data_IF_278639610165
#
_entry.id   IF_278639610165
#
_cell.length_a   1.000
_cell.length_b   1.000
_cell.length_c   1.000
_cell.angle_alpha   90.00
_cell.angle_beta   90.00
_cell.angle_gamma   90.00
#
_symmetry.space_group_name_H-M   'P 1'
#
loop_
_entity.id
_entity.type
_entity.pdbx_description
1 polymer ?
2 non-polymer ?
3 non-polymer ?
4 non-polymer ?
5 non-polymer ?
6 water ?
#
# COMPACT_ATOMS: atom_id res chain seq x y z
N UNK A 1 14.06 -2.51 -26.10
CA UNK A 1 15.35 -3.16 -26.39
C UNK A 1 16.06 -3.69 -25.08
N UNK A 2 15.70 -3.20 -23.88
CA UNK A 2 16.02 -3.86 -22.59
C UNK A 2 15.18 -5.05 -22.43
N UNK A 3 15.79 -6.13 -21.93
CA UNK A 3 15.03 -7.37 -21.63
C UNK A 3 14.75 -7.58 -20.15
N UNK A 4 15.45 -6.86 -19.27
CA UNK A 4 15.20 -6.98 -17.82
C UNK A 4 15.62 -5.67 -17.16
N UNK A 5 14.92 -5.35 -16.07
CA UNK A 5 15.29 -4.27 -15.16
C UNK A 5 15.45 -4.85 -13.79
N UNK A 6 16.57 -4.48 -13.17
CA UNK A 6 16.93 -4.94 -11.82
C UNK A 6 16.87 -3.74 -10.89
N UNK A 7 16.06 -3.83 -9.87
CA UNK A 7 15.85 -2.77 -8.89
C UNK A 7 16.49 -3.04 -7.56
N UNK A 8 17.31 -2.07 -7.10
CA UNK A 8 17.60 -1.92 -5.71
C UNK A 8 16.30 -1.67 -4.94
N UNK A 9 16.32 -1.89 -3.63
CA UNK A 9 15.16 -1.62 -2.79
C UNK A 9 15.28 -0.34 -1.98
N UNK A 10 16.15 -0.35 -0.98
CA UNK A 10 16.25 0.77 -0.04
C UNK A 10 16.81 2.01 -0.72
N UNK A 11 15.98 3.07 -0.70
CA UNK A 11 16.36 4.31 -1.33
C UNK A 11 16.09 4.37 -2.80
N UNK A 12 15.61 3.28 -3.41
CA UNK A 12 15.34 3.17 -4.85
C UNK A 12 13.86 3.00 -5.07
N UNK A 13 13.31 1.87 -4.66
CA UNK A 13 11.87 1.72 -4.74
C UNK A 13 11.15 2.75 -3.85
N UNK A 14 11.68 3.02 -2.65
CA UNK A 14 11.07 3.83 -1.64
C UNK A 14 12.16 4.36 -0.75
N UNK A 15 11.91 5.49 -0.11
CA UNK A 15 12.77 6.02 0.95
C UNK A 15 12.42 5.27 2.25
N UNK A 16 13.25 4.29 2.59
CA UNK A 16 13.01 3.40 3.73
C UNK A 16 13.95 3.60 4.87
N UNK A 17 15.12 4.27 4.68
CA UNK A 17 16.17 4.20 5.69
C UNK A 17 15.81 4.90 6.95
N UNK A 18 15.02 5.97 6.98
CA UNK A 18 14.64 6.53 8.26
C UNK A 18 13.75 5.56 9.00
N UNK A 19 12.90 4.79 8.30
CA UNK A 19 12.11 3.80 8.96
C UNK A 19 12.98 2.67 9.51
N UNK A 20 13.97 2.22 8.76
CA UNK A 20 14.92 1.27 9.30
C UNK A 20 15.57 1.82 10.55
N UNK A 21 16.03 3.08 10.55
CA UNK A 21 16.68 3.68 11.71
C UNK A 21 15.77 3.67 12.91
N UNK A 22 14.50 4.00 12.72
CA UNK A 22 13.50 3.94 13.78
C UNK A 22 13.39 2.51 14.29
N UNK A 23 13.27 1.53 13.40
CA UNK A 23 13.13 0.15 13.82
C UNK A 23 14.35 -0.29 14.64
N UNK A 24 15.58 0.08 14.22
CA UNK A 24 16.76 -0.22 15.01
C UNK A 24 16.64 0.39 16.40
N UNK A 25 16.39 1.71 16.47
CA UNK A 25 16.41 2.38 17.77
C UNK A 25 15.34 1.88 18.69
N UNK A 26 14.13 1.63 18.17
CA UNK A 26 13.07 1.07 18.99
C UNK A 26 13.40 -0.32 19.50
N UNK A 27 14.07 -1.10 18.67
CA UNK A 27 14.51 -2.45 19.06
C UNK A 27 15.53 -2.36 20.21
N UNK A 28 16.45 -1.46 20.06
CA UNK A 28 17.48 -1.27 21.08
C UNK A 28 16.81 -0.88 22.42
N UNK A 29 15.85 0.05 22.37
CA UNK A 29 15.19 0.45 23.60
C UNK A 29 14.46 -0.74 24.22
N UNK A 30 13.76 -1.52 23.40
CA UNK A 30 13.02 -2.65 23.90
C UNK A 30 13.91 -3.72 24.51
N UNK A 31 15.12 -3.85 24.01
CA UNK A 31 16.13 -4.75 24.49
C UNK A 31 16.84 -4.29 25.78
N UNK A 32 16.57 -3.05 26.17
CA UNK A 32 17.17 -2.51 27.37
C UNK A 32 18.57 -2.04 27.27
N UNK A 33 19.07 -1.86 26.07
CA UNK A 33 20.42 -1.37 25.86
C UNK A 33 20.39 0.12 25.66
N UNK A 34 21.51 0.80 25.87
CA UNK A 34 21.65 2.22 25.74
C UNK A 34 21.97 2.70 24.33
N UNK A 35 22.06 1.81 23.38
CA UNK A 35 22.45 2.17 22.02
C UNK A 35 21.38 3.02 21.36
N UNK A 36 21.83 4.02 20.58
CA UNK A 36 20.90 4.90 19.87
C UNK A 36 21.67 5.48 18.69
N UNK A 37 21.12 5.30 17.50
CA UNK A 37 21.72 5.78 16.28
C UNK A 37 21.02 7.04 15.75
N UNK A 38 21.71 8.17 15.90
CA UNK A 38 21.24 9.42 15.33
C UNK A 38 21.53 9.44 13.83
N UNK A 39 21.02 10.43 13.12
CA UNK A 39 21.24 10.50 11.69
C UNK A 39 22.69 10.58 11.26
N UNK A 40 23.48 11.35 12.04
CA UNK A 40 24.87 11.49 11.71
C UNK A 40 25.58 10.12 11.76
N UNK A 41 25.33 9.37 12.85
CA UNK A 41 25.98 8.06 12.96
C UNK A 41 25.38 7.09 11.92
N UNK A 42 24.08 7.14 11.70
CA UNK A 42 23.48 6.21 10.75
C UNK A 42 23.99 6.43 9.34
N UNK A 43 24.23 7.65 8.94
CA UNK A 43 24.80 7.91 7.59
C UNK A 43 26.12 7.21 7.39
N UNK A 44 26.94 7.14 8.46
CA UNK A 44 28.22 6.38 8.39
C UNK A 44 27.99 4.88 8.36
N UNK A 45 27.14 4.41 9.25
CA UNK A 45 26.87 2.99 9.32
C UNK A 45 26.24 2.41 8.05
N UNK A 46 25.54 3.24 7.29
CA UNK A 46 24.93 2.85 6.04
C UNK A 46 25.91 2.43 4.99
N UNK A 47 27.19 2.74 5.11
CA UNK A 47 28.19 2.29 4.14
C UNK A 47 28.47 0.80 4.26
N UNK A 48 28.04 0.19 5.38
CA UNK A 48 28.00 -1.29 5.54
C UNK A 48 26.59 -1.77 5.27
N UNK A 49 26.44 -2.60 4.21
CA UNK A 49 25.13 -3.04 3.83
C UNK A 49 24.79 -4.32 4.61
N UNK A 50 23.50 -4.52 4.83
CA UNK A 50 22.97 -5.64 5.58
C UNK A 50 22.82 -5.28 7.05
N UNK A 51 21.66 -5.53 7.60
CA UNK A 51 21.43 -5.11 8.97
C UNK A 51 22.32 -5.82 9.99
N UNK A 52 22.54 -7.12 9.80
CA UNK A 52 23.35 -7.86 10.75
C UNK A 52 24.79 -7.35 10.69
N UNK A 53 25.29 -7.13 9.47
CA UNK A 53 26.63 -6.63 9.27
C UNK A 53 26.81 -5.25 9.89
N UNK A 54 25.79 -4.42 9.78
CA UNK A 54 25.83 -3.06 10.30
C UNK A 54 25.85 -3.11 11.85
N UNK A 55 25.04 -3.98 12.46
CA UNK A 55 25.11 -4.14 13.93
C UNK A 55 26.50 -4.58 14.33
N UNK A 56 27.06 -5.57 13.62
CA UNK A 56 28.37 -6.09 13.96
C UNK A 56 29.42 -5.00 13.90
N UNK A 57 29.36 -4.15 12.88
CA UNK A 57 30.31 -3.06 12.74
C UNK A 57 30.20 -2.09 13.93
N UNK A 58 28.98 -1.71 14.26
CA UNK A 58 28.73 -0.82 15.40
C UNK A 58 29.31 -1.45 16.67
N UNK A 59 29.08 -2.74 16.90
CA UNK A 59 29.54 -3.41 18.12
C UNK A 59 31.05 -3.52 18.24
N UNK A 60 31.76 -3.42 17.13
CA UNK A 60 33.23 -3.51 17.18
C UNK A 60 33.88 -2.37 17.88
N UNK A 61 33.26 -1.20 17.88
CA UNK A 61 33.86 0.04 18.39
C UNK A 61 33.08 0.73 19.48
N UNK A 62 31.80 0.48 19.65
CA UNK A 62 31.01 1.23 20.55
C UNK A 62 31.36 0.93 22.02
N UNK A 63 31.14 1.91 22.91
CA UNK A 63 31.53 1.85 24.31
C UNK A 63 30.37 1.80 25.28
N UNK A 64 29.18 1.55 24.78
CA UNK A 64 28.01 1.40 25.60
C UNK A 64 27.79 -0.07 26.01
N UNK A 65 26.56 -0.45 26.23
CA UNK A 65 26.27 -1.74 26.79
C UNK A 65 26.76 -2.86 25.88
N UNK A 66 27.20 -3.97 26.46
CA UNK A 66 27.50 -5.15 25.60
C UNK A 66 26.23 -5.72 25.02
N UNK A 67 26.32 -6.40 23.88
CA UNK A 67 25.13 -7.02 23.31
C UNK A 67 24.54 -8.05 24.27
N UNK A 68 23.23 -7.98 24.53
CA UNK A 68 22.63 -8.96 25.45
C UNK A 68 22.02 -10.18 24.76
N UNK A 69 22.04 -10.24 23.42
CA UNK A 69 21.58 -11.33 22.62
C UNK A 69 22.55 -11.48 21.45
N UNK A 70 22.52 -12.65 20.77
CA UNK A 70 23.28 -12.77 19.53
C UNK A 70 22.78 -11.75 18.51
N UNK A 71 23.68 -11.30 17.62
CA UNK A 71 23.32 -10.34 16.58
C UNK A 71 22.16 -10.82 15.77
N UNK A 72 22.15 -12.08 15.41
CA UNK A 72 21.06 -12.55 14.57
C UNK A 72 19.66 -12.36 15.23
N UNK A 73 19.60 -12.51 16.58
CA UNK A 73 18.37 -12.33 17.32
C UNK A 73 17.99 -10.84 17.43
N UNK A 74 18.98 -10.01 17.59
CA UNK A 74 18.75 -8.54 17.56
C UNK A 74 18.14 -8.13 16.21
N UNK A 75 18.78 -8.64 15.16
CA UNK A 75 18.34 -8.36 13.79
C UNK A 75 16.96 -8.89 13.51
N UNK A 76 16.65 -10.10 13.99
CA UNK A 76 15.29 -10.64 13.80
C UNK A 76 14.25 -9.73 14.46
N UNK A 77 14.52 -9.29 15.68
CA UNK A 77 13.59 -8.43 16.37
C UNK A 77 13.41 -7.08 15.61
N UNK A 78 14.50 -6.56 15.11
CA UNK A 78 14.43 -5.30 14.36
C UNK A 78 13.68 -5.49 13.03
N UNK A 79 13.83 -6.66 12.39
CA UNK A 79 13.10 -6.94 11.17
C UNK A 79 11.63 -7.01 11.42
N UNK A 80 11.24 -7.72 12.47
CA UNK A 80 9.83 -7.77 12.86
C UNK A 80 9.27 -6.38 13.07
N UNK A 81 10.04 -5.49 13.73
CA UNK A 81 9.58 -4.13 13.98
C UNK A 81 9.44 -3.36 12.67
N UNK A 82 10.42 -3.48 11.78
CA UNK A 82 10.33 -2.81 10.49
C UNK A 82 9.09 -3.27 9.69
N UNK A 83 8.87 -4.59 9.66
CA UNK A 83 7.72 -5.11 8.96
C UNK A 83 6.41 -4.50 9.50
N UNK A 84 6.30 -4.40 10.82
CA UNK A 84 5.11 -3.82 11.44
C UNK A 84 4.98 -2.34 11.09
N UNK A 85 6.11 -1.61 11.13
CA UNK A 85 6.07 -0.18 10.79
C UNK A 85 5.69 0.06 9.35
N UNK A 86 6.19 -0.78 8.45
CA UNK A 86 5.84 -0.71 7.07
C UNK A 86 4.35 -0.88 6.85
N UNK A 87 3.70 -1.80 7.58
CA UNK A 87 2.27 -2.05 7.42
C UNK A 87 1.44 -0.89 7.85
N UNK A 88 1.96 0.04 8.60
CA UNK A 88 1.16 1.27 8.90
C UNK A 88 0.79 2.10 7.59
N UNK A 89 1.49 1.87 6.48
CA UNK A 89 1.05 2.46 5.19
C UNK A 89 1.58 3.84 4.86
N UNK A 90 2.53 4.33 5.66
CA UNK A 90 3.04 5.70 5.48
C UNK A 90 4.13 5.86 4.44
N UNK A 91 4.77 4.77 4.05
CA UNK A 91 5.81 4.79 3.01
C UNK A 91 5.17 4.71 1.63
N UNK A 92 5.67 5.56 0.72
CA UNK A 92 5.24 5.58 -0.71
C UNK A 92 6.39 5.17 -1.59
N UNK A 93 6.06 4.69 -2.79
CA UNK A 93 7.12 4.53 -3.80
C UNK A 93 7.74 5.85 -4.19
N UNK A 94 9.02 5.87 -4.55
CA UNK A 94 9.64 7.05 -5.10
C UNK A 94 8.96 7.44 -6.42
N UNK A 95 8.95 8.74 -6.73
CA UNK A 95 8.40 9.17 -7.99
C UNK A 95 9.00 8.44 -9.18
N UNK A 96 8.15 8.06 -10.13
CA UNK A 96 8.56 7.41 -11.35
C UNK A 96 8.60 5.87 -11.31
N UNK A 97 8.70 5.30 -10.11
CA UNK A 97 8.91 3.87 -10.00
C UNK A 97 7.69 3.03 -10.42
N UNK A 98 6.53 3.41 -9.92
CA UNK A 98 5.31 2.73 -10.32
C UNK A 98 5.07 2.82 -11.83
N UNK A 99 5.26 4.01 -12.42
CA UNK A 99 5.07 4.19 -13.89
C UNK A 99 6.04 3.32 -14.69
N UNK A 100 7.31 3.25 -14.30
CA UNK A 100 8.27 2.45 -15.02
C UNK A 100 7.88 0.95 -14.95
N UNK A 101 7.48 0.49 -13.76
CA UNK A 101 7.16 -0.93 -13.63
C UNK A 101 5.96 -1.25 -14.48
N UNK A 102 4.98 -0.36 -14.51
CA UNK A 102 3.78 -0.65 -15.33
C UNK A 102 4.11 -0.66 -16.78
N UNK A 103 4.92 0.26 -17.27
CA UNK A 103 5.35 0.29 -18.64
C UNK A 103 6.15 -0.98 -19.00
N UNK A 104 7.03 -1.39 -18.10
CA UNK A 104 7.82 -2.59 -18.31
C UNK A 104 6.94 -3.83 -18.44
N UNK A 105 5.94 -3.93 -17.60
CA UNK A 105 5.06 -5.07 -17.66
C UNK A 105 4.26 -5.06 -18.97
N UNK A 106 3.84 -3.91 -19.42
CA UNK A 106 3.16 -3.84 -20.74
C UNK A 106 4.06 -4.29 -21.90
N UNK A 107 5.35 -4.03 -21.80
CA UNK A 107 6.32 -4.41 -22.79
C UNK A 107 6.86 -5.81 -22.63
N UNK A 108 6.43 -6.53 -21.61
CA UNK A 108 6.92 -7.89 -21.41
C UNK A 108 8.33 -7.99 -20.88
N UNK A 109 8.82 -6.94 -20.25
CA UNK A 109 10.15 -6.89 -19.72
C UNK A 109 10.17 -7.55 -18.33
N UNK A 110 11.12 -8.45 -18.10
CA UNK A 110 11.14 -9.14 -16.80
C UNK A 110 11.85 -8.23 -15.77
N UNK A 111 11.42 -8.38 -14.54
CA UNK A 111 11.82 -7.51 -13.42
C UNK A 111 12.41 -8.33 -12.27
N UNK A 112 13.46 -7.78 -11.67
CA UNK A 112 14.09 -8.38 -10.51
C UNK A 112 14.27 -7.34 -9.40
N UNK A 113 14.33 -7.78 -8.19
CA UNK A 113 14.93 -7.08 -7.06
C UNK A 113 16.31 -7.68 -6.82
N UNK A 114 17.28 -6.79 -6.55
CA UNK A 114 18.62 -7.15 -6.17
C UNK A 114 18.99 -6.28 -4.98
N UNK A 115 18.95 -6.82 -3.76
CA UNK A 115 18.99 -6.05 -2.54
C UNK A 115 19.81 -6.72 -1.48
N UNK A 116 20.36 -5.90 -0.60
CA UNK A 116 20.98 -6.33 0.64
C UNK A 116 20.04 -6.48 1.78
N UNK A 117 18.79 -6.05 1.65
CA UNK A 117 17.84 -6.14 2.74
C UNK A 117 17.29 -7.51 2.86
N UNK A 118 16.77 -7.86 4.04
CA UNK A 118 16.26 -9.19 4.26
C UNK A 118 14.94 -9.31 3.50
N UNK A 119 14.64 -10.53 3.16
CA UNK A 119 13.50 -10.90 2.42
C UNK A 119 12.10 -10.41 3.01
N UNK A 120 11.87 -10.57 4.33
CA UNK A 120 10.63 -10.08 4.87
C UNK A 120 10.41 -8.58 4.62
N UNK A 121 11.48 -7.84 4.56
CA UNK A 121 11.36 -6.42 4.30
C UNK A 121 10.88 -6.10 2.88
N UNK A 122 11.36 -6.89 1.91
CA UNK A 122 10.89 -6.76 0.54
C UNK A 122 9.38 -7.02 0.48
N UNK A 123 8.99 -8.14 1.12
CA UNK A 123 7.58 -8.52 1.11
C UNK A 123 6.71 -7.44 1.75
N UNK A 124 7.17 -6.90 2.87
CA UNK A 124 6.40 -5.86 3.56
C UNK A 124 6.25 -4.62 2.68
N UNK A 125 7.34 -4.20 2.01
CA UNK A 125 7.28 -3.09 1.12
C UNK A 125 6.35 -3.29 -0.05
N UNK A 126 6.37 -4.45 -0.64
CA UNK A 126 5.48 -4.72 -1.76
C UNK A 126 4.02 -4.77 -1.35
N UNK A 127 3.71 -5.36 -0.15
CA UNK A 127 2.33 -5.36 0.31
C UNK A 127 1.85 -3.91 0.48
N UNK A 128 2.64 -3.06 1.12
CA UNK A 128 2.23 -1.70 1.48
C UNK A 128 2.19 -0.79 0.27
N UNK A 129 3.18 -0.92 -0.60
CA UNK A 129 3.41 0.10 -1.64
C UNK A 129 2.90 -0.29 -3.00
N UNK A 130 2.88 -1.59 -3.32
CA UNK A 130 2.40 -2.08 -4.57
C UNK A 130 1.01 -2.70 -4.43
N UNK A 131 0.61 -3.12 -3.20
CA UNK A 131 -0.62 -3.79 -2.89
C UNK A 131 -0.68 -5.24 -3.35
N UNK A 132 0.52 -5.85 -3.50
CA UNK A 132 0.65 -7.28 -3.91
C UNK A 132 1.79 -7.94 -3.15
N UNK A 133 1.78 -9.29 -3.02
CA UNK A 133 3.01 -9.99 -2.62
C UNK A 133 4.14 -9.73 -3.61
N UNK A 134 5.36 -9.74 -3.15
CA UNK A 134 6.46 -9.35 -3.99
C UNK A 134 6.55 -10.14 -5.27
N UNK A 135 6.20 -11.43 -5.20
CA UNK A 135 6.37 -12.33 -6.32
C UNK A 135 5.33 -12.08 -7.42
N UNK A 136 4.30 -11.26 -7.16
CA UNK A 136 3.47 -10.78 -8.22
C UNK A 136 3.93 -9.54 -8.97
N UNK A 137 4.93 -8.87 -8.40
CA UNK A 137 5.54 -7.70 -9.02
C UNK A 137 6.82 -8.07 -9.73
N UNK A 138 7.69 -8.83 -9.02
CA UNK A 138 9.05 -9.13 -9.51
C UNK A 138 9.11 -10.61 -9.90
N UNK A 139 9.70 -10.86 -11.05
CA UNK A 139 9.90 -12.23 -11.56
C UNK A 139 10.99 -12.94 -10.76
N UNK A 140 11.96 -12.19 -10.25
CA UNK A 140 13.12 -12.70 -9.53
C UNK A 140 13.36 -11.82 -8.33
N UNK A 141 13.59 -12.42 -7.16
CA UNK A 141 13.92 -11.69 -5.96
C UNK A 141 15.24 -12.22 -5.43
N UNK A 142 16.29 -11.42 -5.47
CA UNK A 142 17.60 -11.72 -4.95
C UNK A 142 17.80 -10.78 -3.74
N UNK A 143 17.85 -11.36 -2.54
CA UNK A 143 17.82 -10.55 -1.30
C UNK A 143 18.71 -11.15 -0.22
N UNK A 144 19.09 -10.35 0.74
CA UNK A 144 19.54 -10.82 2.05
C UNK A 144 20.79 -11.69 1.94
N UNK A 145 20.69 -12.84 2.61
CA UNK A 145 21.78 -13.77 2.72
C UNK A 145 21.78 -14.80 1.62
N UNK A 146 21.16 -14.52 0.50
CA UNK A 146 21.22 -15.38 -0.68
C UNK A 146 22.61 -15.45 -1.30
N UNK A 147 23.44 -14.46 -1.01
CA UNK A 147 24.82 -14.52 -1.35
C UNK A 147 25.65 -14.28 -0.09
N UNK A 148 26.92 -14.70 -0.09
CA UNK A 148 27.81 -14.53 1.06
C UNK A 148 28.36 -13.11 1.21
N UNK A 149 28.57 -12.43 0.09
CA UNK A 149 29.16 -11.09 0.09
C UNK A 149 28.16 -10.09 -0.46
N UNK A 150 27.82 -9.11 0.38
CA UNK A 150 26.81 -8.11 0.03
C UNK A 150 27.45 -6.94 -0.73
N UNK A 151 26.58 -6.14 -1.33
CA UNK A 151 27.01 -4.92 -2.04
C UNK A 151 28.03 -4.18 -1.16
N UNK A 152 29.17 -3.75 -1.68
CA UNK A 152 29.47 -3.51 -3.10
C UNK A 152 29.88 -4.73 -3.92
N UNK A 153 29.95 -5.92 -3.33
CA UNK A 153 30.14 -7.11 -4.17
C UNK A 153 29.02 -7.20 -5.17
N UNK A 154 29.34 -7.56 -6.44
CA UNK A 154 28.29 -7.78 -7.48
C UNK A 154 27.49 -9.08 -7.29
N UNK A 155 27.86 -9.92 -6.33
CA UNK A 155 27.26 -11.26 -6.31
C UNK A 155 25.74 -11.27 -6.32
N UNK A 156 25.06 -10.37 -5.64
CA UNK A 156 23.61 -10.41 -5.62
C UNK A 156 23.04 -10.12 -7.02
N UNK A 157 23.67 -9.22 -7.79
CA UNK A 157 23.30 -8.98 -9.17
C UNK A 157 23.58 -10.15 -10.07
N UNK A 158 24.72 -10.80 -9.87
CA UNK A 158 25.03 -12.03 -10.63
C UNK A 158 24.00 -13.11 -10.37
N UNK A 159 23.56 -13.25 -9.14
CA UNK A 159 22.50 -14.22 -8.81
C UNK A 159 21.23 -13.87 -9.57
N UNK A 160 20.78 -12.60 -9.48
CA UNK A 160 19.58 -12.18 -10.12
C UNK A 160 19.64 -12.42 -11.62
N UNK A 161 20.75 -12.06 -12.22
CA UNK A 161 20.89 -12.26 -13.68
C UNK A 161 20.86 -13.73 -14.07
N UNK A 162 21.46 -14.61 -13.29
CA UNK A 162 21.41 -16.03 -13.56
C UNK A 162 19.97 -16.52 -13.52
N UNK A 163 19.21 -16.10 -12.51
CA UNK A 163 17.82 -16.51 -12.38
C UNK A 163 16.95 -15.92 -13.48
N UNK A 164 17.21 -14.68 -13.90
CA UNK A 164 16.50 -14.08 -15.01
C UNK A 164 16.82 -14.73 -16.32
N UNK A 165 18.04 -15.26 -16.43
CA UNK A 165 18.58 -15.81 -17.64
C UNK A 165 18.58 -14.73 -18.72
N UNK A 166 19.11 -13.55 -18.40
CA UNK A 166 19.25 -12.41 -19.35
C UNK A 166 20.72 -12.02 -19.22
N UNK A 167 21.40 -11.80 -20.37
CA UNK A 167 22.81 -11.36 -20.31
C UNK A 167 22.81 -9.92 -19.77
N UNK A 168 23.90 -9.51 -19.10
CA UNK A 168 23.90 -8.17 -18.54
C UNK A 168 23.81 -7.04 -19.57
N UNK A 169 24.36 -7.27 -20.76
CA UNK A 169 24.36 -6.26 -21.79
C UNK A 169 22.95 -5.86 -22.23
N UNK A 170 21.97 -6.70 -21.94
CA UNK A 170 20.56 -6.53 -22.27
C UNK A 170 19.67 -6.18 -21.06
N UNK A 171 20.30 -5.77 -19.96
CA UNK A 171 19.61 -5.42 -18.72
C UNK A 171 20.11 -4.10 -18.22
N UNK A 172 19.48 -3.60 -17.16
CA UNK A 172 19.85 -2.30 -16.58
C UNK A 172 19.45 -2.41 -15.11
N UNK A 173 20.21 -1.70 -14.25
CA UNK A 173 19.95 -1.58 -12.83
C UNK A 173 19.58 -0.16 -12.45
N UNK A 174 18.68 -0.04 -11.48
CA UNK A 174 18.34 1.25 -10.82
C UNK A 174 18.83 1.17 -9.40
N UNK A 175 19.60 2.19 -8.99
CA UNK A 175 20.29 2.24 -7.70
C UNK A 175 20.23 3.65 -7.13
N UNK A 176 20.57 3.77 -5.82
CA UNK A 176 20.61 5.02 -5.13
C UNK A 176 21.91 5.29 -4.43
N UNK A 177 22.85 4.36 -4.33
CA UNK A 177 24.03 4.47 -3.52
C UNK A 177 25.24 4.03 -4.27
N UNK A 178 26.41 4.44 -3.80
CA UNK A 178 27.67 4.08 -4.39
C UNK A 178 27.95 2.58 -4.26
N UNK A 179 27.68 2.00 -3.11
CA UNK A 179 27.83 0.57 -3.00
C UNK A 179 27.00 -0.17 -4.03
N UNK A 180 25.80 0.33 -4.24
CA UNK A 180 24.90 -0.28 -5.24
C UNK A 180 25.39 -0.14 -6.69
N UNK A 181 25.83 1.06 -7.02
CA UNK A 181 26.42 1.33 -8.32
C UNK A 181 27.57 0.41 -8.59
N UNK A 182 28.49 0.30 -7.62
CA UNK A 182 29.65 -0.57 -7.79
C UNK A 182 29.25 -2.02 -8.03
N UNK A 183 28.26 -2.50 -7.27
CA UNK A 183 27.79 -3.86 -7.40
C UNK A 183 27.20 -4.07 -8.77
N UNK A 184 26.35 -3.16 -9.26
CA UNK A 184 25.78 -3.31 -10.58
C UNK A 184 26.84 -3.31 -11.66
N UNK A 185 27.74 -2.37 -11.58
CA UNK A 185 28.79 -2.27 -12.60
C UNK A 185 29.68 -3.50 -12.64
N UNK A 186 29.98 -4.07 -11.48
CA UNK A 186 30.76 -5.31 -11.40
C UNK A 186 30.08 -6.50 -12.02
N UNK A 187 28.74 -6.47 -12.10
CA UNK A 187 27.95 -7.49 -12.76
C UNK A 187 27.75 -7.21 -14.24
N UNK A 188 28.41 -6.17 -14.75
CA UNK A 188 28.34 -5.83 -16.18
C UNK A 188 27.14 -5.04 -16.58
N UNK A 189 26.42 -4.44 -15.61
CA UNK A 189 25.18 -3.74 -15.90
C UNK A 189 25.38 -2.25 -16.04
N UNK A 190 24.70 -1.70 -17.01
CA UNK A 190 24.42 -0.28 -16.99
C UNK A 190 23.57 0.05 -15.77
N UNK A 191 23.77 1.24 -15.22
CA UNK A 191 23.16 1.56 -13.94
C UNK A 191 22.75 3.06 -13.93
N UNK A 192 21.45 3.24 -13.65
CA UNK A 192 20.84 4.57 -13.46
C UNK A 192 20.75 4.83 -11.97
N UNK A 193 21.36 5.94 -11.52
CA UNK A 193 21.37 6.30 -10.15
C UNK A 193 20.45 7.51 -9.89
N UNK A 194 19.66 7.45 -8.83
CA UNK A 194 19.01 8.65 -8.28
C UNK A 194 19.20 8.62 -6.79
N UNK A 195 20.04 9.52 -6.22
CA UNK A 195 20.31 9.46 -4.77
C UNK A 195 19.18 9.94 -3.93
N UNK A 196 19.33 9.77 -2.66
CA UNK A 196 18.37 10.26 -1.70
C UNK A 196 19.08 10.80 -0.53
N UNK A 197 18.33 10.99 0.54
CA UNK A 197 18.81 11.70 1.66
C UNK A 197 20.20 11.27 2.16
N UNK A 198 20.34 9.97 2.37
CA UNK A 198 21.52 9.44 2.99
C UNK A 198 22.67 9.22 2.01
N UNK A 199 22.46 9.41 0.70
CA UNK A 199 23.48 9.14 -0.32
C UNK A 199 23.83 10.33 -1.20
N UNK A 200 23.17 11.45 -0.98
CA UNK A 200 23.37 12.57 -1.85
C UNK A 200 24.80 13.12 -1.88
N UNK A 201 25.53 12.90 -0.78
CA UNK A 201 26.91 13.36 -0.64
C UNK A 201 27.86 12.48 -1.45
N UNK A 202 27.43 11.30 -1.90
CA UNK A 202 28.32 10.37 -2.58
C UNK A 202 28.62 10.81 -4.01
N UNK A 203 29.72 10.28 -4.55
CA UNK A 203 30.07 10.51 -5.94
C UNK A 203 29.75 9.27 -6.74
N UNK A 204 29.21 9.48 -7.91
CA UNK A 204 28.69 8.40 -8.72
C UNK A 204 29.35 8.26 -10.07
N UNK A 205 30.68 8.21 -10.05
CA UNK A 205 31.44 8.03 -11.26
C UNK A 205 31.05 6.76 -11.98
N UNK A 206 30.86 6.93 -13.27
CA UNK A 206 30.47 5.81 -14.12
C UNK A 206 28.99 5.44 -14.11
N UNK A 207 28.14 6.13 -13.35
CA UNK A 207 26.75 5.92 -13.55
C UNK A 207 26.41 6.27 -14.97
N UNK A 208 25.55 5.49 -15.58
CA UNK A 208 25.15 5.76 -16.99
C UNK A 208 24.24 7.01 -17.07
N UNK A 209 23.35 7.18 -16.08
CA UNK A 209 22.63 8.43 -15.88
C UNK A 209 22.61 8.65 -14.37
N UNK A 210 22.61 9.96 -14.00
CA UNK A 210 22.51 10.40 -12.62
C UNK A 210 21.35 11.38 -12.58
N UNK A 211 20.27 11.03 -11.90
CA UNK A 211 19.01 11.75 -11.97
C UNK A 211 18.60 12.26 -10.61
N UNK A 212 17.98 13.44 -10.58
CA UNK A 212 17.38 13.89 -9.36
C UNK A 212 16.16 13.12 -8.95
N UNK A 213 15.47 12.50 -9.90
CA UNK A 213 14.29 11.72 -9.66
C UNK A 213 14.16 10.65 -10.73
N UNK A 214 13.71 9.44 -10.35
CA UNK A 214 13.37 8.44 -11.36
C UNK A 214 12.21 8.87 -12.29
N UNK A 215 11.44 9.88 -11.91
CA UNK A 215 10.37 10.43 -12.78
C UNK A 215 11.02 11.09 -13.96
N UNK A 216 12.34 11.37 -13.96
CA UNK A 216 13.04 11.98 -15.09
C UNK A 216 13.51 10.96 -16.08
N UNK A 217 13.25 9.67 -15.84
CA UNK A 217 13.73 8.63 -16.77
C UNK A 217 13.21 8.84 -18.17
N UNK A 218 11.90 9.21 -18.26
CA UNK A 218 11.32 9.40 -19.57
C UNK A 218 10.93 8.10 -20.25
N UNK A 219 10.59 7.12 -19.43
CA UNK A 219 10.08 5.87 -20.00
C UNK A 219 11.19 4.86 -20.28
N UNK A 220 10.78 3.75 -20.89
CA UNK A 220 11.72 2.67 -21.15
C UNK A 220 12.87 3.11 -22.04
N UNK A 221 12.60 4.05 -23.00
CA UNK A 221 13.69 4.52 -23.86
C UNK A 221 14.79 5.20 -23.09
N UNK A 222 14.42 5.76 -21.91
CA UNK A 222 15.39 6.36 -21.02
C UNK A 222 16.35 5.40 -20.39
N UNK A 223 16.07 4.11 -20.51
CA UNK A 223 16.96 3.04 -20.08
C UNK A 223 17.92 2.57 -21.11
N UNK A 224 17.79 3.04 -22.34
CA UNK A 224 18.62 2.56 -23.48
C UNK A 224 19.92 3.39 -23.65
N UNK A 225 20.80 2.98 -24.54
CA UNK A 225 21.99 3.79 -24.99
C UNK A 225 23.29 3.20 -24.47
N UNK B 1 -18.45 1.19 -24.73
CA UNK B 1 -19.33 1.37 -23.56
C UNK B 1 -18.95 0.41 -22.45
N UNK B 2 -19.38 0.77 -21.25
CA UNK B 2 -19.13 0.07 -20.05
C UNK B 2 -19.99 -1.12 -19.92
N UNK B 3 -19.39 -2.19 -19.40
CA UNK B 3 -20.16 -3.42 -19.07
C UNK B 3 -20.46 -3.63 -17.59
N UNK B 4 -19.73 -2.94 -16.72
CA UNK B 4 -19.93 -3.07 -15.29
C UNK B 4 -19.51 -1.79 -14.62
N UNK B 5 -20.21 -1.47 -13.53
CA UNK B 5 -19.87 -0.37 -12.64
C UNK B 5 -19.67 -0.95 -11.24
N UNK B 6 -18.55 -0.59 -10.62
CA UNK B 6 -18.22 -1.03 -9.29
C UNK B 6 -18.24 0.16 -8.34
N UNK B 7 -19.07 0.08 -7.31
CA UNK B 7 -19.29 1.14 -6.35
C UNK B 7 -18.62 0.83 -5.02
N UNK B 8 -17.83 1.79 -4.56
CA UNK B 8 -17.50 1.92 -3.18
C UNK B 8 -18.80 2.16 -2.39
N UNK B 9 -18.77 1.93 -1.08
CA UNK B 9 -19.93 2.18 -0.24
C UNK B 9 -19.82 3.48 0.58
N UNK B 10 -18.94 3.49 1.59
CA UNK B 10 -18.89 4.58 2.52
C UNK B 10 -18.33 5.82 1.86
N UNK B 11 -19.14 6.89 1.87
CA UNK B 11 -18.76 8.13 1.24
C UNK B 11 -19.10 8.21 -0.21
N UNK B 12 -19.53 7.11 -0.84
CA UNK B 12 -19.77 7.02 -2.27
C UNK B 12 -21.25 6.82 -2.55
N UNK B 13 -21.83 5.69 -2.10
CA UNK B 13 -23.27 5.52 -2.18
C UNK B 13 -24.01 6.53 -1.30
N UNK B 14 -23.45 6.80 -0.10
CA UNK B 14 -24.07 7.67 0.89
C UNK B 14 -22.99 8.13 1.84
N UNK B 15 -23.23 9.26 2.49
CA UNK B 15 -22.41 9.76 3.59
C UNK B 15 -22.72 9.04 4.86
N UNK B 16 -21.90 8.04 5.19
CA UNK B 16 -22.14 7.15 6.32
C UNK B 16 -21.20 7.33 7.51
N UNK B 17 -20.09 8.05 7.30
CA UNK B 17 -19.00 7.96 8.30
C UNK B 17 -19.34 8.64 9.62
N UNK B 18 -20.15 9.71 9.62
CA UNK B 18 -20.57 10.24 10.90
C UNK B 18 -21.48 9.27 11.63
N UNK B 19 -22.27 8.48 10.96
CA UNK B 19 -23.08 7.49 11.60
C UNK B 19 -22.15 6.37 12.14
N UNK B 20 -21.14 5.94 11.35
CA UNK B 20 -20.18 5.01 11.87
C UNK B 20 -19.49 5.57 13.13
N UNK B 21 -19.07 6.82 13.14
CA UNK B 21 -18.44 7.40 14.30
C UNK B 21 -19.37 7.35 15.53
N UNK B 22 -20.62 7.74 15.31
CA UNK B 22 -21.59 7.63 16.39
C UNK B 22 -21.73 6.17 16.90
N UNK B 23 -21.80 5.21 16.00
CA UNK B 23 -21.89 3.83 16.43
C UNK B 23 -20.66 3.42 17.25
N UNK B 24 -19.45 3.82 16.80
CA UNK B 24 -18.29 3.54 17.59
C UNK B 24 -18.39 4.13 18.97
N UNK B 25 -18.64 5.45 19.04
CA UNK B 25 -18.62 6.10 20.35
C UNK B 25 -19.71 5.58 21.29
N UNK B 26 -20.91 5.31 20.75
CA UNK B 26 -21.92 4.74 21.59
C UNK B 26 -21.64 3.34 22.10
N UNK B 27 -21.00 2.53 21.24
CA UNK B 27 -20.54 1.23 21.66
C UNK B 27 -19.48 1.34 22.77
N UNK B 28 -18.55 2.26 22.60
CA UNK B 28 -17.54 2.43 23.63
C UNK B 28 -18.17 2.81 24.98
N UNK B 29 -19.13 3.71 24.96
CA UNK B 29 -19.78 4.08 26.19
C UNK B 29 -20.53 2.92 26.80
N UNK B 30 -21.26 2.12 25.97
CA UNK B 30 -21.97 0.96 26.48
C UNK B 30 -21.08 -0.08 27.07
N UNK B 31 -19.87 -0.16 26.54
CA UNK B 31 -18.92 -1.07 27.01
C UNK B 31 -18.19 -0.60 28.31
N UNK B 32 -18.43 0.64 28.73
CA UNK B 32 -17.84 1.09 29.98
C UNK B 32 -16.44 1.64 29.90
N UNK B 33 -15.93 1.85 28.65
CA UNK B 33 -14.60 2.40 28.44
C UNK B 33 -14.69 3.90 28.21
N UNK B 34 -13.57 4.56 28.37
CA UNK B 34 -13.48 6.00 28.30
C UNK B 34 -13.14 6.47 26.89
N UNK B 35 -13.05 5.59 25.93
CA UNK B 35 -12.60 5.96 24.58
C UNK B 35 -13.69 6.85 23.93
N UNK B 36 -13.23 7.79 23.12
CA UNK B 36 -14.19 8.67 22.45
C UNK B 36 -13.45 9.31 21.26
N UNK B 37 -14.02 9.12 20.06
CA UNK B 37 -13.39 9.58 18.84
C UNK B 37 -14.09 10.85 18.32
N UNK B 38 -13.43 12.02 18.44
CA UNK B 38 -13.96 13.23 17.88
C UNK B 38 -13.67 13.25 16.37
N UNK B 39 -14.21 14.25 15.68
CA UNK B 39 -14.03 14.32 14.22
C UNK B 39 -12.57 14.40 13.83
N UNK B 40 -11.80 15.16 14.60
CA UNK B 40 -10.41 15.34 14.27
C UNK B 40 -9.68 14.00 14.30
N UNK B 41 -9.89 13.25 15.38
CA UNK B 41 -9.23 11.94 15.48
C UNK B 41 -9.77 11.00 14.41
N UNK B 42 -11.07 10.99 14.25
CA UNK B 42 -11.68 10.05 13.31
C UNK B 42 -11.17 10.27 11.89
N UNK B 43 -10.99 11.51 11.48
CA UNK B 43 -10.44 11.77 10.16
C UNK B 43 -9.09 11.08 9.96
N UNK B 44 -8.25 11.04 10.99
CA UNK B 44 -6.99 10.32 10.91
C UNK B 44 -7.20 8.82 10.85
N UNK B 45 -8.00 8.28 11.76
CA UNK B 45 -8.27 6.87 11.83
C UNK B 45 -8.88 6.31 10.58
N UNK B 46 -9.61 7.13 9.84
CA UNK B 46 -10.23 6.71 8.60
C UNK B 46 -9.23 6.32 7.51
N UNK B 47 -7.95 6.66 7.64
CA UNK B 47 -6.99 6.21 6.67
C UNK B 47 -6.67 4.72 6.81
N UNK B 48 -7.06 4.10 7.91
CA UNK B 48 -7.04 2.65 8.03
C UNK B 48 -8.45 2.15 7.77
N UNK B 49 -8.59 1.34 6.71
CA UNK B 49 -9.88 0.87 6.31
C UNK B 49 -10.21 -0.47 7.10
N UNK B 50 -11.49 -0.68 7.33
CA UNK B 50 -11.98 -1.80 8.10
C UNK B 50 -12.13 -1.44 9.55
N UNK B 51 -13.30 -1.70 10.13
CA UNK B 51 -13.56 -1.30 11.50
C UNK B 51 -12.66 -1.97 12.52
N UNK B 52 -12.42 -3.29 12.34
CA UNK B 52 -11.57 -4.02 13.28
C UNK B 52 -10.13 -3.50 13.20
N UNK B 53 -9.63 -3.26 11.99
CA UNK B 53 -8.34 -2.73 11.78
C UNK B 53 -8.19 -1.36 12.41
N UNK B 54 -9.24 -0.54 12.27
CA UNK B 54 -9.22 0.78 12.83
C UNK B 54 -9.16 0.76 14.37
N UNK B 55 -9.96 -0.08 14.99
CA UNK B 55 -9.92 -0.30 16.44
C UNK B 55 -8.53 -0.76 16.87
N UNK B 56 -7.92 -1.71 16.14
CA UNK B 56 -6.62 -2.23 16.50
C UNK B 56 -5.54 -1.11 16.45
N UNK B 57 -5.66 -0.23 15.43
CA UNK B 57 -4.71 0.86 15.29
C UNK B 57 -4.83 1.81 16.47
N UNK B 58 -6.07 2.20 16.80
CA UNK B 58 -6.33 3.07 17.95
C UNK B 58 -5.71 2.47 19.23
N UNK B 59 -5.92 1.18 19.42
CA UNK B 59 -5.49 0.53 20.66
C UNK B 59 -3.96 0.44 20.76
N UNK B 60 -3.24 0.51 19.65
CA UNK B 60 -1.76 0.46 19.74
C UNK B 60 -1.12 1.57 20.52
N UNK B 61 -1.71 2.75 20.52
CA UNK B 61 -1.11 3.92 21.10
C UNK B 61 -1.97 4.62 22.15
N UNK B 62 -3.25 4.33 22.27
CA UNK B 62 -4.14 5.14 23.14
C UNK B 62 -3.79 4.85 24.60
N UNK B 63 -3.98 5.87 25.43
CA UNK B 63 -3.57 5.81 26.84
C UNK B 63 -4.75 5.74 27.83
N UNK B 64 -5.93 5.46 27.34
CA UNK B 64 -7.13 5.25 28.19
C UNK B 64 -7.28 3.80 28.60
N UNK B 65 -8.53 3.39 28.80
CA UNK B 65 -8.83 2.08 29.37
C UNK B 65 -8.28 0.96 28.45
N UNK B 66 -7.86 -0.16 29.04
CA UNK B 66 -7.51 -1.30 28.17
C UNK B 66 -8.79 -1.92 27.59
N UNK B 67 -8.66 -2.57 26.44
CA UNK B 67 -9.82 -3.20 25.85
C UNK B 67 -10.41 -4.26 26.79
N UNK B 68 -11.72 -4.23 27.02
CA UNK B 68 -12.33 -5.20 27.95
C UNK B 68 -12.88 -6.43 27.27
N UNK B 69 -12.91 -6.45 25.94
CA UNK B 69 -13.37 -7.59 25.09
C UNK B 69 -12.37 -7.72 23.96
N UNK B 70 -12.32 -8.88 23.32
CA UNK B 70 -11.58 -8.98 22.06
C UNK B 70 -12.07 -7.94 21.02
N UNK B 71 -11.15 -7.50 20.17
CA UNK B 71 -11.50 -6.50 19.13
C UNK B 71 -12.69 -6.98 18.28
N UNK B 72 -12.69 -8.24 17.89
CA UNK B 72 -13.76 -8.73 17.06
C UNK B 72 -15.14 -8.53 17.69
N UNK B 73 -15.21 -8.70 19.03
CA UNK B 73 -16.44 -8.56 19.76
C UNK B 73 -16.83 -7.08 19.89
N UNK B 74 -15.87 -6.23 20.07
CA UNK B 74 -16.10 -4.78 20.09
C UNK B 74 -16.70 -4.38 18.73
N UNK B 75 -16.07 -4.89 17.65
CA UNK B 75 -16.52 -4.56 16.30
C UNK B 75 -17.92 -5.12 16.05
N UNK B 76 -18.17 -6.37 16.46
CA UNK B 76 -19.54 -6.89 16.34
C UNK B 76 -20.60 -6.03 17.01
N UNK B 77 -20.32 -5.58 18.26
CA UNK B 77 -21.24 -4.72 18.94
C UNK B 77 -21.45 -3.39 18.17
N UNK B 78 -20.38 -2.83 17.67
CA UNK B 78 -20.46 -1.59 16.89
C UNK B 78 -21.23 -1.79 15.59
N UNK B 79 -21.06 -2.93 14.93
CA UNK B 79 -21.80 -3.23 13.72
C UNK B 79 -23.25 -3.33 14.01
N UNK B 80 -23.62 -4.02 15.09
CA UNK B 80 -25.02 -4.10 15.49
C UNK B 80 -25.65 -2.73 15.73
N UNK B 81 -24.88 -1.88 16.40
CA UNK B 81 -25.38 -0.53 16.65
C UNK B 81 -25.53 0.28 15.35
N UNK B 82 -24.56 0.16 14.45
CA UNK B 82 -24.65 0.83 13.18
C UNK B 82 -25.87 0.38 12.38
N UNK B 83 -26.09 -0.91 12.34
CA UNK B 83 -27.26 -1.46 11.63
C UNK B 83 -28.55 -0.87 12.21
N UNK B 84 -28.63 -0.83 13.53
CA UNK B 84 -29.81 -0.27 14.17
C UNK B 84 -29.98 1.24 13.85
N UNK B 85 -28.87 1.95 13.91
CA UNK B 85 -28.96 3.40 13.62
C UNK B 85 -29.39 3.67 12.18
N UNK B 86 -28.87 2.83 11.28
CA UNK B 86 -29.23 2.94 9.88
C UNK B 86 -30.73 2.77 9.66
N UNK B 87 -31.33 1.81 10.37
CA UNK B 87 -32.74 1.55 10.21
C UNK B 87 -33.63 2.70 10.66
N UNK B 88 -33.23 3.39 11.67
CA UNK B 88 -34.05 4.37 12.29
C UNK B 88 -33.60 5.71 11.80
N UNK B 89 -32.55 5.79 11.01
CA UNK B 89 -32.01 7.09 10.66
C UNK B 89 -32.60 7.78 9.43
N UNK B 90 -31.80 8.70 8.89
CA UNK B 90 -32.13 9.54 7.81
C UNK B 90 -31.08 9.59 6.76
N UNK B 91 -30.25 8.56 6.66
CA UNK B 91 -29.24 8.49 5.64
C UNK B 91 -29.89 8.48 4.24
N UNK B 92 -29.39 9.27 3.27
CA UNK B 92 -29.87 9.25 1.86
C UNK B 92 -28.71 8.93 0.97
N UNK B 93 -29.05 8.47 -0.23
CA UNK B 93 -28.02 8.33 -1.27
C UNK B 93 -27.44 9.64 -1.64
N UNK B 94 -26.16 9.66 -2.00
CA UNK B 94 -25.55 10.83 -2.53
C UNK B 94 -26.23 11.24 -3.83
N UNK B 95 -26.20 12.54 -4.18
CA UNK B 95 -26.80 12.99 -5.46
C UNK B 95 -26.16 12.23 -6.61
N UNK B 96 -27.02 11.86 -7.55
CA UNK B 96 -26.58 11.22 -8.78
C UNK B 96 -26.58 9.70 -8.71
N UNK B 97 -26.48 9.10 -7.53
CA UNK B 97 -26.29 7.66 -7.42
C UNK B 97 -27.52 6.89 -7.82
N UNK B 98 -28.70 7.27 -7.35
CA UNK B 98 -29.89 6.55 -7.73
C UNK B 98 -30.12 6.62 -9.23
N UNK B 99 -29.91 7.79 -9.82
CA UNK B 99 -30.10 7.96 -11.27
C UNK B 99 -29.17 7.15 -12.08
N UNK B 100 -27.90 7.08 -11.69
CA UNK B 100 -26.93 6.27 -12.41
C UNK B 100 -27.31 4.78 -12.37
N UNK B 101 -27.66 4.30 -11.18
CA UNK B 101 -28.01 2.89 -11.02
C UNK B 101 -29.23 2.55 -11.87
N UNK B 102 -30.23 3.42 -11.85
CA UNK B 102 -31.42 3.16 -12.68
C UNK B 102 -31.05 3.13 -14.13
N UNK B 103 -30.24 4.05 -14.61
CA UNK B 103 -29.79 4.10 -15.98
C UNK B 103 -29.03 2.85 -16.37
N UNK B 104 -28.16 2.42 -15.46
CA UNK B 104 -27.39 1.21 -15.70
C UNK B 104 -28.26 -0.02 -15.82
N UNK B 105 -29.27 -0.09 -14.98
CA UNK B 105 -30.16 -1.24 -15.05
C UNK B 105 -30.96 -1.26 -16.36
N UNK B 106 -31.37 -0.09 -16.83
CA UNK B 106 -32.08 -0.03 -18.09
C UNK B 106 -31.18 -0.49 -19.24
N UNK B 107 -29.87 -0.23 -19.14
CA UNK B 107 -28.88 -0.58 -20.16
C UNK B 107 -28.37 -1.97 -20.04
N UNK B 108 -28.80 -2.69 -19.02
CA UNK B 108 -28.26 -4.05 -18.79
C UNK B 108 -26.84 -4.16 -18.30
N UNK B 109 -26.36 -3.10 -17.65
CA UNK B 109 -25.01 -3.03 -17.10
C UNK B 109 -24.98 -3.72 -15.73
N UNK B 110 -24.01 -4.59 -15.52
CA UNK B 110 -23.92 -5.30 -14.24
C UNK B 110 -23.29 -4.37 -13.19
N UNK B 111 -23.70 -4.53 -11.93
CA UNK B 111 -23.31 -3.65 -10.84
C UNK B 111 -22.72 -4.45 -9.69
N UNK B 112 -21.66 -3.87 -9.09
CA UNK B 112 -21.05 -4.49 -7.94
C UNK B 112 -20.80 -3.45 -6.85
N UNK B 113 -20.80 -3.88 -5.59
CA UNK B 113 -20.11 -3.10 -4.61
C UNK B 113 -18.77 -3.74 -4.30
N UNK B 114 -17.80 -2.89 -4.02
CA UNK B 114 -16.47 -3.25 -3.62
C UNK B 114 -16.10 -2.38 -2.45
N UNK B 115 -16.11 -2.95 -1.23
CA UNK B 115 -16.05 -2.17 0.00
C UNK B 115 -15.24 -2.86 1.05
N UNK B 116 -14.66 -2.03 1.93
CA UNK B 116 -14.02 -2.47 3.14
C UNK B 116 -15.01 -2.67 4.29
N UNK B 117 -16.24 -2.20 4.18
CA UNK B 117 -17.18 -2.31 5.28
C UNK B 117 -17.70 -3.69 5.40
N UNK B 118 -18.20 -4.03 6.59
CA UNK B 118 -18.71 -5.36 6.78
C UNK B 118 -20.02 -5.53 6.04
N UNK B 119 -20.33 -6.77 5.67
CA UNK B 119 -21.50 -7.14 4.92
C UNK B 119 -22.87 -6.64 5.56
N UNK B 120 -23.08 -6.82 6.87
CA UNK B 120 -24.30 -6.33 7.45
C UNK B 120 -24.56 -4.84 7.22
N UNK B 121 -23.49 -4.09 7.12
CA UNK B 121 -23.55 -2.68 6.89
C UNK B 121 -24.08 -2.35 5.48
N UNK B 122 -23.63 -3.13 4.49
CA UNK B 122 -24.11 -3.00 3.14
C UNK B 122 -25.57 -3.26 3.08
N UNK B 123 -25.96 -4.37 3.72
CA UNK B 123 -27.40 -4.71 3.67
C UNK B 123 -28.25 -3.65 4.34
N UNK B 124 -27.78 -3.16 5.47
CA UNK B 124 -28.52 -2.12 6.19
C UNK B 124 -28.67 -0.86 5.35
N UNK B 125 -27.60 -0.43 4.68
CA UNK B 125 -27.65 0.72 3.80
C UNK B 125 -28.61 0.50 2.68
N UNK B 126 -28.57 -0.68 2.05
CA UNK B 126 -29.49 -0.93 0.93
C UNK B 126 -30.95 -0.89 1.36
N UNK B 127 -31.26 -1.49 2.51
CA UNK B 127 -32.62 -1.46 2.99
C UNK B 127 -33.04 -0.02 3.24
N UNK B 128 -32.19 0.78 3.86
CA UNK B 128 -32.56 2.13 4.25
C UNK B 128 -32.65 3.05 3.05
N UNK B 129 -31.75 2.92 2.10
CA UNK B 129 -31.53 3.93 1.04
C UNK B 129 -32.11 3.55 -0.26
N UNK B 130 -32.12 2.26 -0.61
CA UNK B 130 -32.66 1.81 -1.84
C UNK B 130 -34.03 1.23 -1.65
N UNK B 131 -34.39 0.84 -0.43
CA UNK B 131 -35.57 0.13 -0.10
C UNK B 131 -35.62 -1.28 -0.60
N UNK B 132 -34.45 -1.91 -0.72
CA UNK B 132 -34.31 -3.30 -1.11
C UNK B 132 -33.16 -4.01 -0.39
N UNK B 133 -33.23 -5.34 -0.35
CA UNK B 133 -32.02 -6.10 0.01
C UNK B 133 -30.87 -5.86 -0.97
N UNK B 134 -29.63 -5.91 -0.51
CA UNK B 134 -28.51 -5.53 -1.36
C UNK B 134 -28.44 -6.28 -2.67
N UNK B 135 -28.80 -7.58 -2.59
CA UNK B 135 -28.61 -8.47 -3.70
C UNK B 135 -29.67 -8.20 -4.79
N UNK B 136 -30.74 -7.41 -4.51
CA UNK B 136 -31.62 -6.89 -5.53
C UNK B 136 -31.17 -5.63 -6.25
N UNK B 137 -30.14 -4.96 -5.72
CA UNK B 137 -29.61 -3.80 -6.39
C UNK B 137 -28.32 -4.17 -7.12
N UNK B 138 -27.44 -4.90 -6.42
CA UNK B 138 -26.11 -5.23 -6.94
C UNK B 138 -26.03 -6.71 -7.30
N UNK B 139 -25.44 -6.95 -8.48
CA UNK B 139 -25.24 -8.33 -8.93
C UNK B 139 -24.12 -9.05 -8.15
N UNK B 140 -23.14 -8.29 -7.68
CA UNK B 140 -21.98 -8.79 -6.98
C UNK B 140 -21.75 -7.96 -5.78
N UNK B 141 -21.49 -8.57 -4.64
CA UNK B 141 -21.13 -7.89 -3.41
C UNK B 141 -19.77 -8.40 -2.92
N UNK B 142 -18.77 -7.55 -2.96
CA UNK B 142 -17.44 -7.83 -2.47
C UNK B 142 -17.25 -6.91 -1.26
N UNK B 143 -17.21 -7.49 -0.04
CA UNK B 143 -17.25 -6.67 1.19
C UNK B 143 -16.38 -7.28 2.26
N UNK B 144 -15.93 -6.45 3.19
CA UNK B 144 -15.45 -6.90 4.47
C UNK B 144 -14.28 -7.84 4.40
N UNK B 145 -14.40 -8.97 5.12
CA UNK B 145 -13.30 -9.94 5.25
C UNK B 145 -13.34 -10.97 4.12
N UNK B 146 -13.99 -10.66 3.01
CA UNK B 146 -13.90 -11.52 1.86
C UNK B 146 -12.52 -11.56 1.21
N UNK B 147 -11.68 -10.56 1.54
CA UNK B 147 -10.28 -10.61 1.20
C UNK B 147 -9.49 -10.35 2.47
N UNK B 148 -8.21 -10.78 2.48
CA UNK B 148 -7.32 -10.60 3.63
C UNK B 148 -6.77 -9.18 3.70
N UNK B 149 -6.49 -8.52 2.58
CA UNK B 149 -5.83 -7.23 2.58
C UNK B 149 -6.83 -6.20 2.06
N UNK B 150 -7.17 -5.20 2.87
CA UNK B 150 -8.18 -4.22 2.55
C UNK B 150 -7.56 -3.05 1.76
N UNK B 151 -8.43 -2.25 1.15
CA UNK B 151 -8.00 -1.03 0.44
C UNK B 151 -7.02 -0.28 1.34
N UNK B 152 -5.89 0.18 0.79
CA UNK B 152 -5.59 0.42 -0.62
C UNK B 152 -5.16 -0.80 -1.45
N UNK B 153 -5.08 -2.00 -0.85
CA UNK B 153 -4.85 -3.18 -1.66
C UNK B 153 -5.98 -3.31 -2.70
N UNK B 154 -5.66 -3.71 -3.91
CA UNK B 154 -6.70 -3.93 -4.93
C UNK B 154 -7.52 -5.22 -4.77
N UNK B 155 -7.23 -6.05 -3.77
CA UNK B 155 -7.78 -7.37 -3.73
C UNK B 155 -9.30 -7.40 -3.79
N UNK B 156 -9.99 -6.49 -3.14
CA UNK B 156 -11.43 -6.51 -3.13
C UNK B 156 -12.01 -6.24 -4.54
N UNK B 157 -11.36 -5.34 -5.29
CA UNK B 157 -11.71 -5.10 -6.66
C UNK B 157 -11.44 -6.29 -7.56
N UNK B 158 -10.31 -6.94 -7.35
CA UNK B 158 -10.01 -8.16 -8.11
C UNK B 158 -11.10 -9.21 -7.89
N UNK B 159 -11.53 -9.38 -6.66
CA UNK B 159 -12.61 -10.32 -6.35
C UNK B 159 -13.87 -9.92 -7.07
N UNK B 160 -14.27 -8.65 -6.97
CA UNK B 160 -15.50 -8.22 -7.62
C UNK B 160 -15.44 -8.44 -9.13
N UNK B 161 -14.33 -8.13 -9.75
CA UNK B 161 -14.17 -8.33 -11.20
C UNK B 161 -14.26 -9.79 -11.56
N UNK B 162 -13.68 -10.68 -10.77
CA UNK B 162 -13.78 -12.11 -11.08
C UNK B 162 -15.22 -12.56 -10.97
N UNK B 163 -15.94 -12.15 -9.96
CA UNK B 163 -17.36 -12.51 -9.84
C UNK B 163 -18.22 -11.91 -10.92
N UNK B 164 -17.93 -10.69 -11.32
CA UNK B 164 -18.64 -10.07 -12.46
C UNK B 164 -18.34 -10.75 -13.79
N UNK B 165 -17.13 -11.31 -13.89
CA UNK B 165 -16.62 -11.83 -15.13
C UNK B 165 -16.62 -10.77 -16.24
N UNK B 166 -16.04 -9.60 -15.93
CA UNK B 166 -15.90 -8.48 -16.85
C UNK B 166 -14.41 -8.08 -16.72
N UNK B 167 -13.71 -7.86 -17.85
CA UNK B 167 -12.33 -7.44 -17.75
C UNK B 167 -12.29 -5.97 -17.24
N UNK B 168 -11.22 -5.60 -16.57
CA UNK B 168 -11.22 -4.24 -16.01
C UNK B 168 -11.31 -3.12 -17.03
N UNK B 169 -10.86 -3.39 -18.26
CA UNK B 169 -11.05 -2.41 -19.32
C UNK B 169 -12.50 -2.10 -19.78
N UNK B 170 -13.45 -2.94 -19.41
CA UNK B 170 -14.85 -2.74 -19.71
C UNK B 170 -15.63 -2.33 -18.45
N UNK B 171 -14.89 -1.88 -17.44
CA UNK B 171 -15.56 -1.54 -16.17
C UNK B 171 -15.06 -0.19 -15.69
N UNK B 172 -15.68 0.32 -14.63
CA UNK B 172 -15.29 1.58 -14.01
C UNK B 172 -15.64 1.49 -12.54
N UNK B 173 -14.87 2.18 -11.70
CA UNK B 173 -15.14 2.28 -10.25
C UNK B 173 -15.52 3.69 -9.89
N UNK B 174 -16.42 3.81 -8.94
CA UNK B 174 -16.75 5.10 -8.28
C UNK B 174 -16.26 5.02 -6.84
N UNK B 175 -15.50 6.06 -6.45
CA UNK B 175 -14.81 6.11 -5.12
C UNK B 175 -14.92 7.52 -4.57
N UNK B 176 -14.58 7.60 -3.27
CA UNK B 176 -14.60 8.89 -2.55
C UNK B 176 -13.25 9.17 -1.87
N UNK B 177 -12.32 8.24 -1.79
CA UNK B 177 -11.13 8.36 -0.99
C UNK B 177 -9.90 7.92 -1.70
N UNK B 178 -8.76 8.37 -1.24
CA UNK B 178 -7.46 8.03 -1.84
C UNK B 178 -7.20 6.54 -1.72
N UNK B 179 -7.48 5.94 -0.58
CA UNK B 179 -7.27 4.50 -0.47
C UNK B 179 -8.14 3.75 -1.46
N UNK B 180 -9.35 4.25 -1.68
CA UNK B 180 -10.23 3.64 -2.68
C UNK B 180 -9.71 3.78 -4.09
N UNK B 181 -9.30 5.00 -4.48
CA UNK B 181 -8.72 5.23 -5.79
C UNK B 181 -7.53 4.31 -6.01
N UNK B 182 -6.64 4.20 -5.02
CA UNK B 182 -5.47 3.35 -5.16
C UNK B 182 -5.87 1.91 -5.42
N UNK B 183 -6.86 1.41 -4.66
CA UNK B 183 -7.32 0.03 -4.83
C UNK B 183 -7.90 -0.17 -6.21
N UNK B 184 -8.74 0.73 -6.69
CA UNK B 184 -9.32 0.57 -7.99
C UNK B 184 -8.30 0.59 -9.08
N UNK B 185 -7.38 1.56 -9.02
CA UNK B 185 -6.33 1.64 -10.01
C UNK B 185 -5.43 0.42 -9.98
N UNK B 186 -5.18 -0.12 -8.82
CA UNK B 186 -4.32 -1.32 -8.73
C UNK B 186 -4.98 -2.56 -9.31
N UNK B 187 -6.30 -2.52 -9.48
CA UNK B 187 -7.02 -3.58 -10.13
C UNK B 187 -7.19 -3.34 -11.64
N UNK B 188 -6.60 -2.25 -12.16
CA UNK B 188 -6.66 -1.94 -13.57
C UNK B 188 -7.86 -1.13 -13.99
N UNK B 189 -8.60 -0.57 -13.02
CA UNK B 189 -9.85 0.10 -13.31
C UNK B 189 -9.69 1.62 -13.47
N UNK B 190 -10.38 2.19 -14.43
CA UNK B 190 -10.66 3.62 -14.41
C UNK B 190 -11.51 3.92 -13.18
N UNK B 191 -11.32 5.10 -12.64
CA UNK B 191 -11.93 5.47 -11.36
C UNK B 191 -12.37 6.91 -11.37
N UNK B 192 -13.62 7.11 -11.06
CA UNK B 192 -14.28 8.42 -10.90
C UNK B 192 -14.37 8.70 -9.42
N UNK B 193 -13.80 9.80 -8.96
CA UNK B 193 -13.80 10.15 -7.57
C UNK B 193 -14.68 11.37 -7.33
N UNK B 194 -15.49 11.31 -6.28
CA UNK B 194 -16.14 12.48 -5.74
C UNK B 194 -15.94 12.47 -4.22
N UNK B 195 -15.14 13.38 -3.66
CA UNK B 195 -14.84 13.28 -2.24
C UNK B 195 -16.01 13.76 -1.39
N UNK B 196 -15.86 13.57 -0.11
CA UNK B 196 -16.87 14.01 0.85
C UNK B 196 -16.20 14.61 2.02
N UNK B 197 -16.94 14.75 3.10
CA UNK B 197 -16.51 15.49 4.22
C UNK B 197 -15.11 15.05 4.74
N UNK B 198 -14.97 13.76 4.96
CA UNK B 198 -13.73 13.29 5.54
C UNK B 198 -12.56 13.06 4.58
N UNK B 199 -12.79 13.27 3.28
CA UNK B 199 -11.75 13.03 2.30
C UNK B 199 -11.45 14.21 1.40
N UNK B 200 -12.09 15.33 1.63
CA UNK B 200 -11.91 16.46 0.73
C UNK B 200 -10.48 17.04 0.73
N UNK B 201 -9.76 16.79 1.83
CA UNK B 201 -8.39 17.25 1.95
C UNK B 201 -7.40 16.38 1.19
N UNK B 202 -7.82 15.21 0.70
CA UNK B 202 -6.90 14.28 0.03
C UNK B 202 -6.61 14.74 -1.40
N UNK B 203 -5.54 14.22 -1.95
CA UNK B 203 -5.17 14.43 -3.33
C UNK B 203 -5.48 13.20 -4.14
N UNK B 204 -5.99 13.41 -5.33
CA UNK B 204 -6.52 12.33 -6.13
C UNK B 204 -5.85 12.18 -7.47
N UNK B 205 -4.52 12.16 -7.45
CA UNK B 205 -3.73 11.99 -8.63
C UNK B 205 -4.12 10.70 -9.33
N UNK B 206 -4.35 10.85 -10.61
CA UNK B 206 -4.63 9.74 -11.50
C UNK B 206 -6.11 9.37 -11.54
N UNK B 207 -6.98 10.02 -10.76
CA UNK B 207 -8.43 9.86 -11.00
C UNK B 207 -8.74 10.17 -12.43
N UNK B 208 -9.61 9.36 -13.04
CA UNK B 208 -10.05 9.62 -14.41
C UNK B 208 -10.94 10.85 -14.54
N UNK B 209 -11.80 11.03 -13.54
CA UNK B 209 -12.52 12.28 -13.34
C UNK B 209 -12.55 12.53 -11.83
N UNK B 210 -12.56 13.82 -11.47
CA UNK B 210 -12.64 14.26 -10.10
C UNK B 210 -13.84 15.26 -10.06
N UNK B 211 -14.91 14.90 -9.36
CA UNK B 211 -16.15 15.58 -9.39
C UNK B 211 -16.58 16.08 -8.05
N UNK B 212 -17.23 17.26 -8.00
CA UNK B 212 -17.85 17.73 -6.76
C UNK B 212 -19.05 16.93 -6.36
N UNK B 213 -19.71 16.31 -7.36
CA UNK B 213 -20.90 15.54 -7.13
C UNK B 213 -21.02 14.47 -8.20
N UNK B 214 -21.48 13.27 -7.80
CA UNK B 214 -21.79 12.23 -8.82
C UNK B 214 -22.95 12.66 -9.74
N UNK B 215 -23.70 13.66 -9.34
CA UNK B 215 -24.74 14.17 -10.22
C UNK B 215 -24.18 14.86 -11.45
N UNK B 216 -22.87 15.17 -11.43
CA UNK B 216 -22.16 15.79 -12.52
C UNK B 216 -21.68 14.77 -13.53
N UNK B 217 -21.92 13.47 -13.31
CA UNK B 217 -21.44 12.44 -14.22
C UNK B 217 -21.93 12.65 -15.60
N UNK B 218 -23.20 13.02 -15.71
CA UNK B 218 -23.79 13.14 -17.02
C UNK B 218 -24.20 11.83 -17.68
N UNK B 219 -24.55 10.87 -16.86
CA UNK B 219 -25.07 9.64 -17.43
C UNK B 219 -23.95 8.68 -17.78
N UNK B 220 -24.35 7.55 -18.39
CA UNK B 220 -23.42 6.48 -18.66
C UNK B 220 -22.27 6.94 -19.55
N UNK B 221 -22.48 7.84 -20.55
CA UNK B 221 -21.36 8.33 -21.38
C UNK B 221 -20.33 9.05 -20.59
N UNK B 222 -20.72 9.61 -19.42
CA UNK B 222 -19.78 10.20 -18.47
C UNK B 222 -18.82 9.25 -17.85
N UNK B 223 -19.12 7.94 -17.97
CA UNK B 223 -18.21 6.89 -17.50
C UNK B 223 -17.19 6.45 -18.53
N UNK B 224 -17.27 6.97 -19.74
CA UNK B 224 -16.42 6.46 -20.88
C UNK B 224 -15.06 7.16 -21.03
N UNK B 225 -14.82 8.21 -20.28
CA UNK B 225 -13.47 8.90 -20.10
C UNK B 225 -12.63 8.43 -18.89
#
# INVERSE_FOLDING_TARGET
MIEAILFDVDGTLAETEELHRRAFNETFAALGVDWFWDREEYRELLTTTGGKERIARFLRHQKGDPAPLPIADIHRAKTERFVALMAEGEIALRPGIADLIAEAKRAGIRLAVATTTSLPNVEALCRACFGHPAREIFDVIAAGDMVAEKKPSPDIYRLALRELDVPPERAVALEDSLNGLRAAKGAGLRCIVSPGFYTRHEEFAGADRLLDSFAELGGLAGLDLTAPVA
MIEAILFDVDGTLAETEELHRRAFNETFAALGVDWFWDREEYRELLTTTGGKERIARFLRHQKGDPAPLPIADIHRAKTERFVALMAEGEIALRPGIADLIAEAKRAGIRLAVATTTSLPNVEALCRACFGHPAREIFDVIAAGDMVAEKKPSPDIYRLALRELDVPPERAVALEDSLNGLRAAKGAGLRCIVSPGFYTRHEEFAGADRLLDSFAELGGLAGLDLTAPVA
#
